data_IF_743108115146
#
_entry.id   IF_743108115146
#
_cell.length_a   1.000
_cell.length_b   1.000
_cell.length_c   1.000
_cell.angle_alpha   90.00
_cell.angle_beta   90.00
_cell.angle_gamma   90.00
#
_symmetry.space_group_name_H-M   'P 1'
#
loop_
_entity.id
_entity.type
_entity.pdbx_description
1 polymer ?
#
# COMPACT_ATOMS: atom_id res chain seq x y z
N UNK A 1 -32.13 2.14 99.80
CA UNK A 1 -32.41 1.39 99.08
C UNK A 1 -32.59 1.86 97.99
N UNK A 2 -31.21 2.40 97.13
CA UNK A 2 -31.33 3.63 95.40
C UNK A 2 -30.79 2.58 94.81
N UNK A 3 -31.32 2.38 93.79
CA UNK A 3 -31.25 1.74 92.37
C UNK A 3 -30.75 3.28 91.43
N UNK A 4 -29.71 2.40 91.31
CA UNK A 4 -29.04 3.33 89.92
C UNK A 4 -29.19 2.26 89.04
N UNK A 5 -29.76 3.18 87.77
CA UNK A 5 -30.07 2.32 86.03
C UNK A 5 -29.21 3.07 85.70
N UNK A 6 -27.85 2.42 85.46
CA UNK A 6 -26.72 2.96 84.19
C UNK A 6 -27.70 2.35 82.77
N UNK A 7 -27.80 3.63 82.28
CA UNK A 7 -28.39 4.10 80.72
C UNK A 7 -27.04 4.10 80.07
N UNK A 8 -26.93 2.87 79.68
CA UNK A 8 -25.83 2.39 77.93
C UNK A 8 -26.29 3.37 77.25
N UNK A 9 -25.83 4.08 76.71
CA UNK A 9 -25.93 5.18 75.26
C UNK A 9 -24.98 4.30 74.50
N UNK A 10 -25.94 2.80 73.60
CA UNK A 10 -25.18 2.48 71.95
C UNK A 10 -24.78 3.40 71.22
N UNK A 11 -23.68 4.34 70.81
CA UNK A 11 -22.85 5.02 69.11
C UNK A 11 -23.53 4.06 68.31
N UNK A 12 -24.23 3.96 67.32
CA UNK A 12 -24.27 2.98 66.42
C UNK A 12 -22.82 3.94 65.38
N UNK A 13 -21.75 3.66 65.05
CA UNK A 13 -21.34 4.22 63.99
C UNK A 13 -21.86 3.10 62.69
N UNK A 14 -22.55 4.20 61.84
CA UNK A 14 -22.46 4.09 60.46
C UNK A 14 -21.48 4.05 59.53
N UNK A 15 -20.67 2.81 59.79
CA UNK A 15 -19.41 3.44 58.57
C UNK A 15 -20.27 3.18 57.57
N UNK A 16 -20.39 4.33 57.08
CA UNK A 16 -20.47 4.00 54.96
C UNK A 16 -18.92 3.87 54.46
N UNK A 17 -19.09 2.73 54.01
CA UNK A 17 -18.21 2.17 53.06
C UNK A 17 -18.17 2.47 52.21
N UNK A 18 -18.18 3.70 51.41
CA UNK A 18 -17.88 3.82 49.33
C UNK A 18 -16.91 2.78 49.42
N UNK A 19 -17.31 2.20 48.78
CA UNK A 19 -16.51 1.08 47.94
C UNK A 19 -16.29 2.12 46.89
N UNK A 20 -14.92 2.18 46.12
CA UNK A 20 -14.16 2.59 45.36
C UNK A 20 -15.20 2.07 44.15
N UNK A 21 -15.72 2.79 43.28
CA UNK A 21 -15.76 2.79 42.23
C UNK A 21 -14.77 2.41 41.17
N UNK A 22 -14.52 1.05 40.80
CA UNK A 22 -13.38 0.27 39.98
C UNK A 22 -13.64 1.40 38.60
N UNK A 23 -13.16 2.52 37.83
CA UNK A 23 -13.26 3.10 36.84
C UNK A 23 -13.60 1.88 35.56
N UNK A 24 -14.95 2.01 34.86
CA UNK A 24 -14.81 1.01 34.07
C UNK A 24 -14.16 0.91 33.30
N UNK A 25 -13.43 -0.56 32.66
CA UNK A 25 -12.30 0.29 31.53
C UNK A 25 -13.15 0.59 30.38
N UNK A 26 -12.27 1.52 29.93
CA UNK A 26 -12.30 1.94 28.74
C UNK A 26 -13.39 0.96 27.91
N UNK A 27 -13.86 1.60 27.10
CA UNK A 27 -15.23 0.93 25.93
C UNK A 27 -14.39 0.09 25.01
N UNK A 28 -13.91 -1.11 25.06
CA UNK A 28 -13.14 -2.29 24.65
C UNK A 28 -13.17 -1.52 23.11
N UNK A 29 -11.78 -0.99 22.76
CA UNK A 29 -11.15 0.10 21.76
C UNK A 29 -12.24 -0.70 20.43
N UNK A 30 -12.92 0.35 19.78
CA UNK A 30 -13.34 -0.09 18.61
C UNK A 30 -12.76 -1.01 17.42
N UNK A 31 -13.16 -2.47 17.24
CA UNK A 31 -12.23 -2.78 16.81
C UNK A 31 -11.95 -2.62 15.12
N UNK A 32 -10.94 -2.03 15.46
CA UNK A 32 -9.53 -1.76 14.84
C UNK A 32 -9.30 -2.05 12.93
N UNK A 33 -10.58 -2.24 12.38
CA UNK A 33 -10.95 -2.48 11.11
C UNK A 33 -9.39 -1.71 9.86
N UNK A 34 -8.49 -2.42 9.84
CA UNK A 34 -7.53 -1.77 8.69
C UNK A 34 -8.28 -1.46 7.09
N UNK A 35 -8.23 -0.58 6.45
CA UNK A 35 -8.53 -0.74 5.14
C UNK A 35 -8.03 -2.10 4.49
N UNK A 36 -8.70 -2.13 3.67
CA UNK A 36 -7.79 -3.39 2.84
C UNK A 36 -7.32 -3.21 2.21
N UNK A 37 -6.32 -2.37 1.85
CA UNK A 37 -5.34 -1.52 1.03
C UNK A 37 -4.25 -1.88 2.00
N UNK A 38 -4.60 -2.13 3.31
CA UNK A 38 -3.26 -2.33 4.21
C UNK A 38 -2.41 -3.96 3.99
N UNK A 39 -4.17 -4.83 4.05
CA UNK A 39 -3.70 -5.86 4.08
C UNK A 39 -3.56 -6.40 2.51
N UNK A 40 -3.65 -6.10 2.17
CA UNK A 40 -3.42 -6.21 0.48
C UNK A 40 -1.50 -6.28 0.37
N UNK A 41 -1.04 -4.83 0.39
CA UNK A 41 0.36 -4.45 0.34
C UNK A 41 0.27 -4.07 -0.79
N UNK A 42 1.29 -3.85 -1.47
CA UNK A 42 1.82 -2.86 -2.81
C UNK A 42 1.13 -3.88 -4.41
N UNK A 43 1.50 -3.33 -5.73
CA UNK A 43 0.94 -4.41 -6.50
C UNK A 43 0.13 -3.84 -7.67
N UNK A 44 -0.43 -4.42 -8.73
CA UNK A 44 -1.43 -4.25 -9.64
C UNK A 44 -2.60 -4.38 -9.62
N UNK A 45 -3.50 -3.22 -9.83
CA UNK A 45 -4.77 -3.37 -9.18
C UNK A 45 -5.55 -2.41 -9.91
N UNK A 46 -7.06 -2.53 -10.78
CA UNK A 46 -8.20 -1.59 -10.71
C UNK A 46 -8.72 -1.17 -9.50
N UNK A 47 -9.18 0.48 -9.63
CA UNK A 47 -9.75 0.94 -8.87
C UNK A 47 -11.02 1.70 -9.72
N UNK A 48 -11.63 2.91 -9.04
CA UNK A 48 -12.54 3.41 -9.36
C UNK A 48 -12.19 4.05 -10.31
N UNK A 49 -10.79 4.91 -10.37
CA UNK A 49 -10.09 5.66 -11.49
C UNK A 49 -9.64 4.87 -12.79
N UNK A 50 -9.32 3.72 -12.55
CA UNK A 50 -8.71 3.16 -13.49
C UNK A 50 -7.84 1.68 -12.83
N UNK A 51 -6.77 1.55 -13.94
CA UNK A 51 -5.74 0.16 -13.76
C UNK A 51 -4.82 1.19 -13.13
N UNK A 52 -3.60 1.19 -11.68
CA UNK A 52 -2.87 1.76 -11.34
C UNK A 52 -2.08 1.00 -10.79
N UNK A 53 -0.63 1.39 -9.88
CA UNK A 53 0.44 0.39 -9.74
C UNK A 53 0.20 0.66 -8.19
N UNK A 54 0.28 0.10 -7.13
CA UNK A 54 0.35 0.60 -5.61
C UNK A 54 1.71 -0.13 -5.09
N UNK A 55 1.69 1.03 -3.77
CA UNK A 55 3.42 0.56 -3.36
C UNK A 55 2.57 1.28 -1.25
N UNK A 56 3.05 0.34 -1.08
CA UNK A 56 2.48 0.27 0.50
C UNK A 56 4.22 0.86 1.67
N UNK A 57 4.35 1.34 2.52
CA UNK A 57 5.32 1.58 2.93
C UNK A 57 4.80 1.99 4.65
N UNK A 58 5.62 2.00 5.74
CA UNK A 58 5.16 1.85 7.37
C UNK A 58 6.51 2.27 7.90
N UNK A 59 6.21 3.46 8.80
CA UNK A 59 7.18 3.70 9.88
C UNK A 59 6.31 3.73 11.46
N UNK A 60 7.72 3.05 12.10
CA UNK A 60 7.14 3.16 13.61
C UNK A 60 8.05 3.93 14.69
N UNK A 61 7.81 4.11 15.62
CA UNK A 61 8.97 4.37 16.98
C UNK A 61 9.66 5.76 16.46
N UNK A 62 8.56 6.59 15.61
CA UNK A 62 9.21 7.73 15.35
C UNK A 62 8.55 8.93 16.16
N UNK A 63 9.20 9.88 17.26
CA UNK A 63 8.53 10.48 18.15
C UNK A 63 7.99 11.71 17.45
N UNK A 64 8.53 11.79 16.10
CA UNK A 64 8.35 13.25 15.24
C UNK A 64 7.20 12.40 14.45
N UNK A 65 6.20 13.27 14.63
CA UNK A 65 4.77 12.86 13.47
C UNK A 65 5.48 13.06 11.74
N UNK A 66 5.53 14.46 12.11
CA UNK A 66 5.80 14.65 10.55
C UNK A 66 7.14 13.86 10.04
N UNK A 67 8.23 14.05 10.83
CA UNK A 67 9.06 13.10 9.92
C UNK A 67 9.08 11.38 9.82
N UNK A 68 8.24 10.87 10.90
CA UNK A 68 6.98 9.64 10.90
C UNK A 68 6.55 9.30 9.23
N UNK A 69 5.83 10.26 9.12
CA UNK A 69 4.88 10.53 7.93
C UNK A 69 6.14 10.78 6.39
N UNK A 70 6.98 11.65 6.82
CA UNK A 70 7.83 11.16 5.52
C UNK A 70 8.21 9.83 5.09
N UNK A 71 8.61 9.50 5.93
CA UNK A 71 9.50 8.54 6.28
C UNK A 71 8.57 7.02 5.66
N UNK A 72 7.25 7.10 5.89
CA UNK A 72 5.90 6.28 5.59
C UNK A 72 6.21 5.96 4.19
N UNK A 73 5.88 7.50 3.46
CA UNK A 73 5.36 8.22 2.99
C UNK A 73 6.56 7.55 1.20
N UNK A 74 8.08 8.14 1.66
CA UNK A 74 9.31 7.49 1.22
C UNK A 74 9.10 5.84 0.90
N UNK A 75 8.75 5.35 1.97
CA UNK A 75 8.76 3.77 1.90
C UNK A 75 7.24 3.26 1.14
N UNK A 76 6.62 3.98 1.08
CA UNK A 76 5.54 3.36 0.24
C UNK A 76 6.22 3.97 -1.69
N UNK A 77 6.50 5.02 -1.68
CA UNK A 77 6.99 5.31 -3.11
C UNK A 77 8.04 4.28 -3.57
N UNK A 78 8.71 4.12 -2.66
CA UNK A 78 9.95 2.99 -3.11
C UNK A 78 9.66 1.39 -2.84
N UNK A 79 8.23 1.30 -2.60
CA UNK A 79 7.98 -0.16 -2.66
C UNK A 79 7.32 -0.05 -4.11
N UNK A 80 6.58 0.84 -4.61
CA UNK A 80 5.57 1.16 -5.52
C UNK A 80 6.79 1.33 -6.64
N UNK A 81 8.08 2.01 -6.38
CA UNK A 81 8.78 1.46 -7.70
C UNK A 81 9.54 0.27 -7.95
N UNK A 82 9.68 0.07 -6.76
CA UNK A 82 9.84 -1.60 -7.27
C UNK A 82 8.92 -2.63 -7.74
N UNK A 83 7.81 -2.39 -7.85
CA UNK A 83 6.68 -2.97 -8.46
C UNK A 83 6.72 -2.38 -9.73
N UNK A 84 6.64 -1.31 -10.05
CA UNK A 84 6.77 -0.67 -11.50
C UNK A 84 7.88 -1.09 -12.32
N UNK A 85 9.39 -0.99 -11.58
CA UNK A 85 10.55 -2.02 -11.94
C UNK A 85 10.31 -2.99 -12.20
N UNK A 86 9.97 -3.93 -11.62
CA UNK A 86 9.59 -5.31 -12.27
C UNK A 86 8.92 -4.95 -13.13
N UNK A 87 7.54 -4.62 -13.29
CA UNK A 87 6.43 -4.35 -14.65
C UNK A 87 7.12 -4.05 -16.10
N UNK A 88 8.06 -3.22 -15.47
CA UNK A 88 8.81 -2.40 -16.77
C UNK A 88 10.16 -3.65 -17.02
N UNK A 89 11.11 -4.14 -16.22
CA UNK A 89 11.97 -5.52 -16.50
C UNK A 89 11.09 -6.85 -17.10
N UNK A 90 9.82 -6.80 -16.75
CA UNK A 90 8.98 -8.11 -17.50
C UNK A 90 8.73 -7.79 -18.87
N UNK A 91 8.34 -6.72 -18.68
CA UNK A 91 7.61 -5.90 -20.23
C UNK A 91 8.91 -5.93 -21.17
N UNK A 92 9.84 -5.37 -20.71
CA UNK A 92 11.07 -5.13 -21.94
C UNK A 92 11.84 -6.78 -22.07
N UNK A 93 11.94 -7.75 -21.07
CA UNK A 93 12.30 -9.30 -21.50
C UNK A 93 11.26 -9.78 -22.50
N UNK A 94 10.16 -9.96 -22.13
CA UNK A 94 8.59 -10.05 -23.27
C UNK A 94 8.65 -9.74 -24.48
N UNK A 95 9.13 -8.44 -24.42
CA UNK A 95 9.54 -7.72 -26.10
C UNK A 95 10.72 -8.25 -26.70
N UNK A 96 11.73 -8.49 -26.10
CA UNK A 96 12.93 -9.31 -26.49
C UNK A 96 13.04 -10.63 -27.08
N UNK A 97 11.84 -11.48 -26.43
CA UNK A 97 11.81 -12.71 -26.78
C UNK A 97 11.07 -13.11 -27.90
N UNK A 98 10.03 -12.29 -28.03
CA UNK A 98 8.77 -12.00 -29.05
C UNK A 98 9.74 -11.63 -30.42
N UNK A 99 11.28 -10.59 -30.20
CA UNK A 99 11.80 -9.92 -31.06
C UNK A 99 12.50 -11.50 -32.06
N UNK A 100 13.47 -11.95 -30.78
CA UNK A 100 14.61 -12.81 -31.54
C UNK A 100 13.71 -14.22 -32.57
N UNK A 101 12.35 -14.35 -32.15
CA UNK A 101 11.60 -15.02 -32.85
C UNK A 101 11.24 -14.61 -34.43
N UNK A 102 11.83 -13.65 -35.36
CA UNK A 102 11.49 -13.41 -36.85
C UNK A 102 11.23 -11.49 -36.54
N UNK A 103 11.24 -10.89 -36.10
CA UNK A 103 10.17 -9.55 -36.45
C UNK A 103 11.86 -8.66 -36.71
N UNK A 104 12.93 -8.58 -35.93
CA UNK A 104 13.99 -7.81 -35.94
C UNK A 104 15.18 -7.25 -36.95
N UNK A 105 15.28 -6.68 -37.87
CA UNK A 105 16.73 -6.81 -38.70
C UNK A 105 18.11 -6.40 -38.08
N UNK A 106 17.78 -5.33 -36.86
CA UNK A 106 19.35 -5.15 -36.26
C UNK A 106 18.86 -4.87 -34.73
N UNK A 107 20.19 -5.08 -34.09
CA UNK A 107 20.57 -4.61 -32.70
C UNK A 107 20.58 -3.30 -32.20
N UNK A 108 20.16 -2.24 -32.94
CA UNK A 108 19.71 -1.15 -33.22
C UNK A 108 18.64 -0.57 -32.61
N UNK A 109 17.73 -1.69 -32.97
CA UNK A 109 16.11 -1.20 -32.67
C UNK A 109 16.26 -1.72 -31.22
N UNK A 110 16.83 -2.70 -31.08
CA UNK A 110 17.18 -4.04 -29.43
C UNK A 110 17.25 -2.84 -28.45
N UNK A 111 18.54 -1.99 -28.75
CA UNK A 111 19.13 -0.84 -27.65
C UNK A 111 17.98 0.41 -27.64
N UNK A 112 17.37 0.65 -28.97
CA UNK A 112 16.77 2.02 -28.70
C UNK A 112 15.49 1.34 -27.64
N UNK A 113 14.63 0.38 -27.60
CA UNK A 113 13.66 -0.23 -27.00
C UNK A 113 13.77 -0.33 -25.59
N UNK A 114 15.66 -0.52 -24.97
CA UNK A 114 15.51 -0.83 -24.09
C UNK A 114 15.63 1.00 -23.71
N UNK A 115 16.50 1.24 -23.91
CA UNK A 115 16.80 3.26 -23.63
C UNK A 115 15.24 3.62 -23.36
N UNK A 116 14.38 3.44 -24.57
CA UNK A 116 13.20 4.18 -24.53
C UNK A 116 12.01 3.63 -22.77
N UNK A 117 12.34 2.51 -22.78
CA UNK A 117 11.75 2.06 -21.48
C UNK A 117 12.16 2.51 -20.22
N UNK A 118 13.57 2.76 -19.94
CA UNK A 118 14.47 3.28 -19.00
C UNK A 118 14.04 4.62 -18.81
N UNK A 119 14.08 5.69 -19.97
CA UNK A 119 13.58 6.91 -19.56
C UNK A 119 12.00 7.16 -19.37
N UNK A 120 11.33 6.24 -19.92
CA UNK A 120 9.91 6.50 -19.46
C UNK A 120 9.38 5.76 -18.00
N UNK A 121 10.18 5.02 -17.06
CA UNK A 121 10.25 4.52 -16.16
C UNK A 121 10.67 5.77 -14.77
N UNK A 122 11.81 6.49 -15.57
CA UNK A 122 12.30 7.58 -14.12
C UNK A 122 11.57 8.73 -14.79
N UNK A 123 10.79 8.91 -15.74
CA UNK A 123 9.73 9.98 -15.84
C UNK A 123 8.57 9.59 -15.42
N UNK A 124 7.66 8.45 -15.27
CA UNK A 124 6.65 8.12 -14.51
C UNK A 124 6.63 7.84 -13.22
N UNK A 125 7.67 7.19 -12.32
CA UNK A 125 8.32 7.43 -11.25
C UNK A 125 7.75 9.01 -10.70
N UNK A 126 8.13 9.81 -11.77
CA UNK A 126 7.67 11.56 -10.74
C UNK A 126 5.91 11.76 -10.75
N UNK A 127 5.39 11.12 -10.91
CA UNK A 127 3.78 11.31 -11.00
C UNK A 127 2.92 10.31 -10.23
N UNK A 128 3.76 9.90 -8.90
CA UNK A 128 3.69 8.70 -7.98
C UNK A 128 3.01 9.70 -6.80
N UNK A 129 2.10 9.78 -6.62
CA UNK A 129 1.61 10.24 -5.60
C UNK A 129 0.95 9.60 -4.46
N UNK A 130 1.01 9.97 -3.14
CA UNK A 130 0.53 9.30 -1.91
C UNK A 130 -0.97 9.56 -1.83
N UNK A 131 -2.09 8.79 -1.48
CA UNK A 131 -3.40 9.11 -1.57
C UNK A 131 -3.98 8.55 -0.45
N UNK A 132 -3.40 7.94 0.60
CA UNK A 132 -3.88 7.62 2.07
C UNK A 132 -3.13 7.32 2.86
N UNK A 133 -3.19 7.42 4.16
CA UNK A 133 -2.60 7.19 5.13
C UNK A 133 -3.20 6.77 6.57
N UNK A 134 -3.07 5.40 7.19
CA UNK A 134 -3.23 4.52 7.86
C UNK A 134 -2.52 4.56 8.98
N UNK A 135 -3.41 5.09 10.25
CA UNK A 135 -2.44 4.71 11.76
C UNK A 135 -2.61 3.97 12.53
N UNK A 136 -2.06 3.47 12.95
CA UNK A 136 -2.30 1.79 14.26
C UNK A 136 -1.64 2.86 15.89
N UNK A 137 -2.56 3.40 16.31
CA UNK A 137 -1.73 3.98 17.79
C UNK A 137 -1.42 2.96 18.22
N UNK A 138 -1.92 1.73 18.97
CA UNK A 138 -0.75 0.63 19.73
C UNK A 138 0.26 0.20 19.12
N UNK A 139 0.71 0.48 18.18
CA UNK A 139 2.02 0.09 17.88
C UNK A 139 2.76 1.03 17.67
N UNK A 140 2.33 2.48 17.27
CA UNK A 140 2.85 3.80 17.28
C UNK A 140 3.09 3.99 15.72
N UNK A 141 2.57 2.98 14.89
CA UNK A 141 2.92 2.89 13.44
C UNK A 141 1.85 3.70 12.49
N UNK A 142 2.57 4.13 11.24
CA UNK A 142 1.82 4.83 10.39
C UNK A 142 2.15 4.26 9.20
N UNK A 143 1.34 3.90 8.26
CA UNK A 143 1.27 3.65 7.17
C UNK A 143 0.72 4.17 5.97
N UNK A 144 1.38 3.94 4.90
CA UNK A 144 1.11 5.52 3.76
C UNK A 144 0.51 4.30 2.95
N UNK A 145 -0.16 4.68 1.71
CA UNK A 145 -0.51 4.28 0.62
C UNK A 145 0.03 5.12 -0.84
N UNK A 146 0.92 4.83 -1.57
CA UNK A 146 1.52 5.46 -3.05
C UNK A 146 0.46 4.56 -4.02
N UNK A 147 0.47 5.28 -5.06
CA UNK A 147 -0.93 5.14 -6.34
C UNK A 147 0.45 5.36 -7.42
N UNK A 148 0.41 4.82 -8.33
CA UNK A 148 0.46 5.37 -10.03
C UNK A 148 -0.49 5.19 -10.89
N UNK A 149 -0.67 6.11 -11.73
CA UNK A 149 -1.62 6.01 -12.49
C UNK A 149 -1.14 5.08 -13.87
N UNK A 150 -2.11 3.95 -14.35
CA UNK A 150 -1.35 3.55 -15.18
C UNK A 150 -1.65 3.95 -16.81
N UNK A 151 -2.79 5.08 -16.75
CA UNK A 151 -2.47 6.13 -18.20
C UNK A 151 -1.88 6.60 -18.01
N UNK A 152 -1.45 7.87 -17.08
CA UNK A 152 -0.18 7.86 -16.98
C UNK A 152 1.19 7.67 -17.50
N UNK A 153 1.28 6.18 -17.36
CA UNK A 153 2.49 5.52 -17.59
C UNK A 153 2.39 5.49 -19.31
N UNK A 154 1.26 5.21 -20.10
CA UNK A 154 1.23 4.80 -21.53
C UNK A 154 1.37 6.47 -21.66
N UNK A 155 1.11 7.32 -21.36
CA UNK A 155 0.88 8.54 -22.18
C UNK A 155 2.61 9.14 -21.88
N UNK A 156 3.16 8.90 -20.91
CA UNK A 156 4.79 9.24 -20.94
C UNK A 156 5.16 8.08 -22.31
N UNK A 157 5.01 6.64 -21.90
CA UNK A 157 5.26 6.27 -23.39
C UNK A 157 5.30 6.77 -24.32
N UNK A 158 4.13 7.16 -25.24
CA UNK A 158 3.27 7.89 -26.34
C UNK A 158 3.98 9.06 -26.36
N UNK A 159 5.11 9.83 -25.44
CA UNK A 159 5.19 10.76 -25.63
C UNK A 159 6.87 10.64 -25.92
N UNK A 160 7.34 9.42 -25.54
CA UNK A 160 9.13 9.65 -25.72
C UNK A 160 9.31 9.43 -26.92
N UNK A 161 10.47 10.24 -26.89
CA UNK A 161 10.72 10.57 -28.36
C UNK A 161 11.43 9.08 -29.11
N UNK A 162 11.99 8.47 -28.25
CA UNK A 162 12.60 6.80 -28.30
C UNK A 162 11.40 5.96 -28.47
N UNK A 163 10.26 6.53 -28.21
CA UNK A 163 9.04 5.42 -28.99
C UNK A 163 8.93 5.82 -30.03
N UNK A 164 8.34 7.05 -30.33
CA UNK A 164 7.94 7.86 -31.57
C UNK A 164 8.82 7.23 -32.99
N UNK A 165 9.95 6.54 -32.88
CA UNK A 165 10.76 6.53 -33.93
C UNK A 165 10.89 5.04 -33.92
N UNK A 166 9.60 4.23 -33.14
CA UNK A 166 9.87 3.10 -33.35
C UNK A 166 8.31 2.43 -34.45
N UNK A 167 8.54 1.36 -35.65
CA UNK A 167 7.46 1.01 -36.13
C UNK A 167 5.88 0.95 -35.76
N UNK A 168 5.24 1.51 -35.96
CA UNK A 168 3.78 1.48 -35.74
C UNK A 168 2.90 0.25 -35.16
N UNK A 169 3.31 -0.83 -35.70
CA UNK A 169 2.93 -2.27 -35.53
C UNK A 169 4.01 -2.62 -34.12
N UNK A 170 5.05 -2.22 -33.64
CA UNK A 170 6.20 -2.85 -32.69
C UNK A 170 5.46 -1.58 -31.43
N UNK A 171 5.05 -0.14 -31.46
CA UNK A 171 4.12 0.48 -31.13
C UNK A 171 3.32 0.05 -30.41
N UNK A 172 2.33 -0.49 -31.21
CA UNK A 172 1.23 -1.37 -30.66
C UNK A 172 1.48 -2.65 -30.24
N UNK A 173 2.43 -3.45 -30.41
CA UNK A 173 2.86 -4.81 -29.91
C UNK A 173 3.14 -4.21 -28.40
N UNK A 174 3.64 -3.05 -27.98
CA UNK A 174 3.90 -3.07 -26.96
C UNK A 174 2.91 -2.54 -25.84
N UNK A 175 2.61 -1.62 -26.45
CA UNK A 175 0.97 -1.69 -25.36
C UNK A 175 0.10 -2.43 -25.15
N UNK A 176 -0.01 -3.57 -26.19
CA UNK A 176 -1.05 -4.67 -25.99
C UNK A 176 -0.60 -5.71 -25.15
N UNK A 177 1.32 -5.39 -25.06
CA UNK A 177 1.68 -6.83 -24.01
C UNK A 177 1.49 -5.92 -22.86
N UNK A 178 1.50 -4.33 -22.79
CA UNK A 178 1.89 -3.68 -21.58
C UNK A 178 0.02 -3.95 -20.91
N UNK A 179 -0.70 -3.95 -21.33
CA UNK A 179 -2.04 -4.22 -21.05
C UNK A 179 -2.18 -5.79 -20.52
N UNK A 180 -2.16 -6.57 -21.20
CA UNK A 180 -2.15 -7.76 -20.93
C UNK A 180 -1.13 -8.48 -19.36
N UNK A 181 0.09 -7.68 -19.54
CA UNK A 181 1.43 -7.94 -17.92
C UNK A 181 0.31 -6.92 -17.15
N UNK A 182 -0.09 -6.10 -17.13
CA UNK A 182 -0.93 -5.44 -16.09
C UNK A 182 -2.13 -6.29 -15.38
N UNK A 183 -2.54 -6.94 -16.30
CA UNK A 183 -3.83 -7.86 -16.00
C UNK A 183 -3.16 -9.06 -15.36
N UNK A 184 -2.18 -9.72 -15.83
CA UNK A 184 -1.39 -10.67 -14.85
C UNK A 184 -1.15 -10.24 -13.75
N UNK A 185 -0.36 -9.28 -13.41
CA UNK A 185 0.11 -8.84 -12.16
C UNK A 185 -1.00 -8.48 -11.41
N UNK A 186 -2.07 -8.19 -11.57
CA UNK A 186 -3.35 -7.77 -10.82
C UNK A 186 -4.11 -9.21 -10.48
N UNK A 187 -4.30 -10.21 -11.11
CA UNK A 187 -4.79 -11.75 -10.83
C UNK A 187 -3.39 -12.24 -9.66
N UNK A 188 -2.25 -12.44 -9.92
CA UNK A 188 -1.58 -12.26 -8.78
C UNK A 188 -2.02 -12.04 -7.43
N UNK A 189 -1.43 -10.62 -7.55
CA UNK A 189 -2.08 -10.22 -6.46
C UNK A 189 -3.18 -10.17 -5.46
N UNK A 190 -4.47 -10.24 -6.47
CA UNK A 190 -5.70 -11.00 -5.84
C UNK A 190 -5.11 -12.27 -5.43
N UNK A 191 -4.55 -12.69 -5.91
CA UNK A 191 -4.48 -14.29 -5.55
C UNK A 191 -4.44 -14.70 -4.06
N UNK A 192 -2.73 -13.35 -3.96
CA UNK A 192 -2.07 -13.35 -2.52
C UNK A 192 -2.73 -12.14 -1.42
N UNK A 193 -3.65 -11.67 -1.74
CA UNK A 193 -4.95 -11.02 -0.54
C UNK A 193 -5.80 -11.93 -0.37
N UNK A 194 -5.80 -12.81 -1.10
CA UNK A 194 -7.29 -14.10 -0.76
C UNK A 194 -6.62 -15.16 -0.08
N UNK A 195 -4.97 -15.30 -0.38
CA UNK A 195 -4.50 -16.49 0.63
C UNK A 195 -4.27 -15.19 1.89
N UNK A 196 -3.75 -14.10 1.83
CA UNK A 196 -3.63 -13.87 3.58
C UNK A 196 -4.67 -13.12 3.60
N UNK A 197 -6.21 -13.48 3.45
CA UNK A 197 -7.46 -13.14 3.94
C UNK A 197 -8.01 -14.63 4.76
N UNK A 198 -7.07 -16.06 4.02
CA UNK A 198 -7.69 -17.04 4.36
C UNK A 198 -6.60 -17.60 5.98
N UNK A 199 -5.43 -16.46 5.84
CA UNK A 199 -4.96 -17.05 7.33
C UNK A 199 -5.35 -16.33 9.00
N UNK A 200 -6.57 -15.03 7.67
CA UNK A 200 -6.66 -13.94 8.85
C UNK A 200 -8.15 -14.61 9.48
N UNK A 201 -8.85 -15.58 9.39
CA UNK A 201 -9.81 -15.79 9.51
C UNK A 201 -9.58 -17.09 10.74
N UNK A 202 -8.91 -18.10 10.74
CA UNK A 202 -8.44 -18.83 11.77
C UNK A 202 -7.57 -18.61 13.14
N UNK A 203 -7.59 -16.98 13.74
CA UNK A 203 -7.08 -17.06 14.81
C UNK A 203 -8.11 -15.79 15.85
#
# INVERSE_FOLDING_TARGET
MKHFIMVSLILLFGACSTIPTIPEPPKALTEYKPPAWVLSGGGAFTDDKGKAFYGVGSATGIKNYSLQRQIADDRARADLAKVFEYYVETLTKDYQAHTTAGSFATSTEEQNSEAAVKVVVSTTLRGVTIIDHFEIPERGELISLARLDYNAFKQNVEQAEEFKVLPHKVRQDIKDRADALHKEMEKEAQKLKENRGFFAEDE
#
